data_IF_404812838903
#
_entry.id   IF_404812838903
#
_cell.length_a   1.000
_cell.length_b   1.000
_cell.length_c   1.000
_cell.angle_alpha   90.00
_cell.angle_beta   90.00
_cell.angle_gamma   90.00
#
_symmetry.space_group_name_H-M   'P 1'
#
loop_
_entity.id
_entity.type
_entity.pdbx_description
1 polymer ?
#
# COMPACT_ATOMS: atom_id res chain seq x y z
N UNK A 1 -5.57 -2.93 12.77
CA UNK A 1 -3.71 -3.22 12.72
C UNK A 1 -3.16 -2.87 12.13
N UNK A 2 -2.05 -2.32 12.08
CA UNK A 2 -0.92 -1.45 11.60
C UNK A 2 -0.68 -2.83 10.32
N UNK A 3 -0.54 -2.24 8.93
CA UNK A 3 0.33 -3.10 8.20
C UNK A 3 1.56 -3.20 7.95
N UNK A 4 2.35 -3.47 7.05
CA UNK A 4 4.16 -3.51 6.79
C UNK A 4 4.61 -2.15 6.84
N UNK A 5 3.61 -1.23 6.51
CA UNK A 5 4.27 0.32 6.39
C UNK A 5 4.93 0.99 7.91
N UNK A 6 4.04 0.44 9.22
CA UNK A 6 4.35 0.84 10.12
C UNK A 6 5.99 0.67 10.19
N UNK A 7 7.09 -0.05 9.70
CA UNK A 7 8.33 -0.14 9.83
C UNK A 7 9.15 0.90 9.03
N UNK A 8 8.38 1.59 8.17
CA UNK A 8 9.35 2.46 7.49
C UNK A 8 9.45 3.55 7.85
N UNK A 9 10.42 4.91 7.44
CA UNK A 9 10.81 5.60 7.47
C UNK A 9 10.04 6.98 7.19
N UNK A 10 9.80 6.94 5.74
CA UNK A 10 8.72 7.89 4.80
C UNK A 10 7.64 8.27 5.66
N UNK A 11 7.35 9.82 5.87
CA UNK A 11 5.80 10.46 6.64
C UNK A 11 4.91 9.95 5.37
N UNK A 12 5.30 10.17 3.55
CA UNK A 12 3.96 9.35 3.70
C UNK A 12 3.52 7.69 3.70
N UNK A 13 5.12 7.10 3.72
CA UNK A 13 4.19 5.99 3.80
C UNK A 13 3.68 5.72 5.19
N UNK A 14 4.11 5.80 6.60
CA UNK A 14 3.39 5.86 7.72
C UNK A 14 1.93 6.71 7.90
N UNK A 15 2.10 7.30 6.77
CA UNK A 15 0.18 7.99 6.86
C UNK A 15 -0.47 6.61 6.62
N UNK A 16 -0.50 5.77 5.75
CA UNK A 16 -0.88 4.11 5.24
C UNK A 16 -1.13 3.09 6.27
N UNK A 17 0.02 2.87 7.20
CA UNK A 17 -0.09 1.92 8.28
C UNK A 17 -1.21 1.57 8.85
N UNK A 18 -2.23 2.35 9.06
CA UNK A 18 -3.10 1.92 9.93
C UNK A 18 -4.05 1.80 8.44
N UNK A 19 -4.22 1.74 7.43
CA UNK A 19 -5.11 1.49 6.11
C UNK A 19 -5.84 -0.19 6.14
N UNK A 20 -7.04 -0.41 6.46
CA UNK A 20 -7.27 -1.68 5.54
C UNK A 20 -6.40 -2.78 4.79
N UNK A 21 -6.12 -1.92 3.80
CA UNK A 21 -5.54 -2.78 2.74
C UNK A 21 -3.96 -3.07 3.28
N UNK A 22 -3.27 -4.12 3.16
CA UNK A 22 -2.25 -4.80 3.61
C UNK A 22 -1.23 -4.68 2.56
N UNK A 23 -1.17 -3.42 3.04
CA UNK A 23 0.75 -2.60 2.19
C UNK A 23 1.52 -3.23 2.17
N UNK A 24 2.16 -3.66 1.57
CA UNK A 24 3.83 -3.87 1.39
C UNK A 24 4.61 -2.56 0.67
N UNK A 25 5.83 -2.30 1.82
CA UNK A 25 6.97 -1.53 1.17
C UNK A 25 7.63 -2.11 -0.31
N UNK A 26 8.06 -1.71 -1.38
CA UNK A 26 8.84 -2.06 -1.92
C UNK A 26 10.09 -2.76 -1.80
N UNK A 27 10.02 -4.33 -1.73
CA UNK A 27 11.72 -5.01 -1.71
C UNK A 27 10.97 -6.35 -2.06
N UNK A 28 12.28 -7.23 -1.77
CA UNK A 28 12.01 -8.81 -2.10
C UNK A 28 10.80 -9.53 -1.47
N UNK A 29 10.69 -8.85 -0.29
CA UNK A 29 9.43 -9.23 0.61
C UNK A 29 7.84 -9.64 -0.26
N UNK A 30 7.61 -8.05 -0.88
CA UNK A 30 6.37 -8.05 -1.32
C UNK A 30 6.24 -9.31 -2.97
N UNK A 31 7.59 -9.03 -3.68
CA UNK A 31 7.97 -9.82 -4.99
C UNK A 31 8.21 -11.36 -4.91
N UNK A 32 8.50 -11.69 -4.10
CA UNK A 32 8.38 -13.02 -3.45
C UNK A 32 6.70 -13.79 -2.66
N UNK A 33 6.18 -12.83 -2.19
CA UNK A 33 4.49 -12.97 -2.07
C UNK A 33 3.89 -13.26 -3.03
N UNK A 34 4.24 -12.09 -4.25
CA UNK A 34 3.39 -12.46 -5.29
C UNK A 34 3.49 -13.49 -6.47
N UNK A 35 4.52 -13.48 -6.04
CA UNK A 35 5.36 -15.17 -6.92
C UNK A 35 4.48 -16.37 -5.76
N UNK A 36 4.72 -16.85 -4.85
CA UNK A 36 4.65 -17.26 -4.32
C UNK A 36 3.10 -18.11 -4.00
N UNK A 37 1.94 -16.75 -4.16
CA UNK A 37 0.45 -16.55 -4.08
C UNK A 37 0.07 -16.85 -5.65
N UNK A 38 0.51 -16.84 -6.40
CA UNK A 38 0.11 -16.20 -8.15
C UNK A 38 -0.77 -14.97 -8.04
N UNK A 39 -0.18 -14.33 -7.30
CA UNK A 39 -1.14 -12.85 -7.50
C UNK A 39 -0.50 -11.53 -7.90
N UNK A 40 -1.25 -10.97 -8.79
CA UNK A 40 -0.37 -9.74 -9.46
C UNK A 40 -0.47 -8.75 -8.37
N UNK A 41 0.88 -7.77 -8.52
CA UNK A 41 0.93 -6.60 -7.51
C UNK A 41 0.11 -5.38 -8.32
N UNK A 42 -0.41 -4.89 -7.09
CA UNK A 42 -0.98 -3.75 -7.23
C UNK A 42 0.27 -2.55 -6.55
N UNK A 43 0.82 -1.96 -7.65
CA UNK A 43 1.18 -0.76 -7.42
C UNK A 43 1.14 0.21 -7.18
N UNK A 44 1.25 1.06 -5.59
CA UNK A 44 0.67 2.77 -5.56
C UNK A 44 1.58 3.63 -5.53
N UNK A 45 2.24 4.23 -6.50
CA UNK A 45 2.93 5.41 -5.86
C UNK A 45 2.46 6.96 -5.97
N UNK A 46 2.62 7.30 -4.66
CA UNK A 46 2.38 9.23 -4.72
C UNK A 46 3.81 9.28 -3.49
N UNK A 47 3.23 10.56 -3.12
CA UNK A 47 4.05 11.62 -2.42
C UNK A 47 3.20 12.71 -1.38
N UNK A 48 3.78 13.06 0.03
CA UNK A 48 3.35 13.49 1.01
C UNK A 48 1.97 14.89 0.27
N UNK A 49 2.64 15.51 -0.76
CA UNK A 49 1.64 16.53 -1.16
C UNK A 49 0.83 16.20 -2.51
N UNK A 50 0.85 15.18 -2.10
CA UNK A 50 0.40 14.62 -3.56
C UNK A 50 -1.62 14.81 -3.38
N UNK A 51 -2.37 15.82 -4.07
CA UNK A 51 -3.92 15.90 -3.53
C UNK A 51 -4.78 14.24 -3.89
N UNK A 52 -4.82 14.15 -5.13
CA UNK A 52 -5.35 13.00 -5.62
C UNK A 52 -4.74 11.31 -4.71
N UNK A 53 -3.60 11.43 -4.79
CA UNK A 53 -3.13 10.28 -3.82
C UNK A 53 -3.99 10.20 -1.91
N UNK A 54 -4.34 11.36 -1.63
CA UNK A 54 -4.90 12.03 -0.35
C UNK A 54 -6.74 11.22 -1.11
N UNK A 55 -6.87 12.04 -1.92
CA UNK A 55 -8.50 11.71 -2.06
C UNK A 55 -8.20 10.09 -2.37
N UNK A 56 -7.87 9.36 -3.16
CA UNK A 56 -7.61 7.95 -3.25
C UNK A 56 -7.26 6.93 -2.41
N UNK A 57 -6.65 7.65 -1.08
CA UNK A 57 -6.46 6.99 -0.38
C UNK A 57 -7.81 7.13 1.30
N UNK A 58 -8.38 8.12 0.85
CA UNK A 58 -9.17 8.37 1.93
C UNK A 58 -11.30 7.93 1.18
N UNK A 59 -10.82 7.55 0.22
CA UNK A 59 -12.30 7.04 -0.82
C UNK A 59 -12.38 5.58 -0.95
N UNK A 60 -11.20 5.16 -0.91
CA UNK A 60 -10.73 3.61 -1.68
C UNK A 60 -10.01 3.02 -0.73
N UNK A 61 -8.55 3.39 -0.32
CA UNK A 61 -7.61 2.55 0.47
C UNK A 61 -8.34 2.43 2.41
N UNK A 62 -9.05 3.72 2.77
CA UNK A 62 -9.66 3.30 4.35
C UNK A 62 -10.96 2.78 3.92
N UNK A 63 -11.70 2.20 3.23
CA UNK A 63 -12.47 1.70 3.02
C UNK A 63 -12.59 0.23 2.61
N UNK A 64 -13.04 -0.39 3.84
CA UNK A 64 -13.07 -1.63 4.55
C UNK A 64 -13.37 -2.78 3.00
N UNK A 65 -14.65 -2.60 2.46
CA UNK A 65 -15.12 -3.43 1.31
C UNK A 65 -13.87 -3.40 -0.08
N UNK A 66 -13.20 -2.12 -0.44
CA UNK A 66 -12.62 -1.59 -1.34
C UNK A 66 -11.06 -2.31 -0.74
N UNK A 67 -11.07 -2.44 0.11
CA UNK A 67 -9.53 -2.96 1.19
C UNK A 67 -9.62 -4.63 1.14
N UNK A 68 -10.83 -4.91 1.82
CA UNK A 68 -10.93 -6.51 1.56
C UNK A 68 -10.92 -7.18 -0.21
N UNK A 69 -11.59 -6.72 -1.03
CA UNK A 69 -11.15 -6.69 -3.00
C UNK A 69 -9.75 -6.72 -3.15
N UNK A 70 -9.00 -5.90 -2.68
CA UNK A 70 -7.80 -5.36 -3.09
C UNK A 70 -6.50 -6.62 -2.31
N UNK A 71 -7.12 -6.73 -0.87
CA UNK A 71 -6.56 -7.89 0.07
C UNK A 71 -6.60 -9.14 -0.85
N UNK A 72 -7.59 -9.93 -1.31
CA UNK A 72 -7.99 -10.48 -1.85
C UNK A 72 -7.19 -11.09 -3.20
N UNK A 73 -7.53 -10.08 -4.05
CA UNK A 73 -6.85 -10.19 -5.63
C UNK A 73 -5.66 -9.27 -5.82
N UNK A 74 -4.82 -8.87 -4.79
CA UNK A 74 -3.79 -8.21 -5.06
C UNK A 74 -2.66 -8.69 -4.05
N UNK A 75 -1.32 -8.82 -4.31
CA UNK A 75 0.14 -8.12 -3.41
C UNK A 75 -0.21 -6.43 -3.28
N UNK A 76 -0.96 -5.32 -2.44
CA UNK A 76 -0.63 -4.34 -2.63
C UNK A 76 0.65 -3.88 -1.82
N UNK A 77 1.41 -2.74 -2.76
CA UNK A 77 2.84 -2.10 -3.09
C UNK A 77 2.30 -1.05 -2.70
N UNK A 78 2.77 -0.17 -2.10
CA UNK A 78 3.06 1.09 -1.93
C UNK A 78 4.56 1.83 -1.95
N UNK A 79 4.84 3.03 -3.03
CA UNK A 79 6.14 3.41 -3.23
C UNK A 79 5.53 5.14 -2.27
N UNK A 80 6.88 5.49 -2.05
CA UNK A 80 7.09 6.92 -1.55
C UNK A 80 7.87 7.25 -3.05
N UNK A 81 7.56 8.39 -3.70
CA UNK A 81 8.03 9.24 -5.16
C UNK A 81 9.33 9.89 -4.47
N UNK A 82 9.55 9.81 -3.68
CA UNK A 82 10.05 10.99 -2.48
C UNK A 82 11.54 10.59 -2.40
N UNK A 83 11.55 9.34 -2.20
CA UNK A 83 12.48 8.36 -1.64
C UNK A 83 13.14 7.76 -3.09
N UNK A 84 12.36 7.28 -4.03
CA UNK A 84 12.93 6.59 -5.07
C UNK A 84 12.45 6.82 -6.89
#
# INVERSE_FOLDING_TARGET
MPNQLENETSPYLLQHADNPVEWYPWGEEALQKAKDEDKPILLSIGYAACHWCHVMAHESFEDPETAAFMNEHFINVKVDREER
#
